data_IF_902248314687
#
_entry.id   IF_902248314687
#
_cell.length_a   1.000
_cell.length_b   1.000
_cell.length_c   1.000
_cell.angle_alpha   90.00
_cell.angle_beta   90.00
_cell.angle_gamma   90.00
#
_symmetry.space_group_name_H-M   'P 1'
#
loop_
_entity.id
_entity.type
_entity.pdbx_description
1 polymer ?
#
# COMPACT_ATOMS: atom_id res chain seq x y z
N UNK A 1 52.18 -34.39 -24.21
CA UNK A 1 51.08 -33.70 -24.51
C UNK A 1 49.87 -33.82 -23.99
N UNK A 2 49.74 -34.51 -23.23
CA UNK A 2 48.48 -33.84 -22.31
C UNK A 2 47.95 -33.06 -21.48
N UNK A 3 49.08 -32.30 -20.45
CA UNK A 3 49.29 -31.59 -20.30
C UNK A 3 48.56 -30.13 -20.30
N UNK A 4 49.25 -29.35 -22.44
CA UNK A 4 48.53 -28.60 -22.71
C UNK A 4 47.14 -28.81 -23.28
N UNK A 5 46.84 -29.91 -23.36
CA UNK A 5 45.41 -29.91 -23.59
C UNK A 5 44.55 -29.56 -22.10
N UNK A 6 44.67 -30.22 -21.03
CA UNK A 6 43.96 -29.69 -19.98
C UNK A 6 43.84 -28.09 -19.79
N UNK A 7 44.97 -27.80 -19.76
CA UNK A 7 44.77 -26.15 -19.86
C UNK A 7 44.33 -25.41 -20.88
N UNK A 8 44.28 -26.07 -22.12
CA UNK A 8 43.31 -25.24 -23.02
C UNK A 8 41.78 -25.05 -22.52
N UNK A 9 41.23 -26.44 -22.13
CA UNK A 9 40.07 -26.75 -21.77
C UNK A 9 39.48 -25.73 -20.48
N UNK A 10 40.34 -25.83 -19.66
CA UNK A 10 40.22 -25.07 -18.20
C UNK A 10 40.16 -23.67 -18.69
N UNK A 11 41.24 -23.12 -19.45
CA UNK A 11 40.62 -21.42 -20.47
C UNK A 11 39.46 -21.37 -20.96
N UNK A 12 39.09 -23.02 -21.52
CA UNK A 12 37.70 -22.70 -22.17
C UNK A 12 36.51 -22.59 -21.64
N UNK A 13 36.19 -23.41 -19.94
CA UNK A 13 35.67 -23.44 -19.05
C UNK A 13 35.90 -21.87 -18.43
N UNK A 14 36.39 -21.28 -18.54
CA UNK A 14 37.08 -19.59 -17.71
C UNK A 14 36.58 -18.92 -18.35
N UNK A 15 36.58 -19.02 -20.09
CA UNK A 15 35.93 -18.40 -20.36
C UNK A 15 34.69 -18.29 -20.97
N UNK A 16 33.76 -19.58 -20.59
CA UNK A 16 32.72 -19.31 -20.66
C UNK A 16 31.79 -18.86 -19.14
N UNK A 17 32.37 -18.76 -18.43
CA UNK A 17 31.61 -18.71 -17.01
C UNK A 17 31.60 -16.45 -17.22
N UNK A 18 32.84 -16.28 -17.67
CA UNK A 18 32.92 -14.52 -17.79
C UNK A 18 31.79 -14.32 -19.05
N UNK A 19 31.39 -15.22 -19.98
CA UNK A 19 30.19 -15.29 -20.96
C UNK A 19 29.05 -14.62 -20.45
N UNK A 20 28.67 -15.08 -19.82
CA UNK A 20 27.08 -15.71 -18.93
C UNK A 20 27.24 -14.43 -17.80
N UNK A 21 28.37 -13.92 -17.34
CA UNK A 21 27.69 -12.49 -16.83
C UNK A 21 26.55 -11.10 -17.15
N UNK A 22 25.39 -11.89 -16.74
CA UNK A 22 24.17 -11.17 -16.79
C UNK A 22 24.89 -9.71 -16.66
N UNK A 23 24.99 -8.80 -17.48
CA UNK A 23 25.26 -7.46 -16.94
C UNK A 23 24.35 -6.74 -16.57
N UNK A 24 24.45 -5.77 -15.24
CA UNK A 24 23.26 -4.92 -14.66
C UNK A 24 22.69 -4.65 -15.43
N UNK A 25 23.01 -4.41 -16.78
CA UNK A 25 21.28 -3.71 -17.44
C UNK A 25 20.59 -4.81 -18.13
N UNK A 26 20.93 -6.28 -17.79
CA UNK A 26 19.83 -7.07 -18.13
C UNK A 26 18.98 -7.52 -16.58
N UNK A 27 19.53 -7.60 -15.24
CA UNK A 27 18.87 -7.12 -14.13
C UNK A 27 17.84 -6.21 -13.94
N UNK A 28 18.07 -5.24 -14.54
CA UNK A 28 17.40 -3.89 -14.72
C UNK A 28 16.13 -4.36 -15.64
N UNK A 29 16.09 -5.47 -16.71
CA UNK A 29 14.96 -5.34 -17.26
C UNK A 29 14.16 -6.83 -17.06
N UNK A 30 14.84 -7.21 -16.38
CA UNK A 30 13.75 -8.25 -15.45
C UNK A 30 12.72 -8.25 -14.07
N UNK A 31 13.12 -6.75 -13.59
CA UNK A 31 12.91 -6.44 -12.41
C UNK A 31 11.57 -5.47 -13.73
N UNK A 32 10.28 -5.60 -13.48
CA UNK A 32 9.32 -4.59 -13.57
C UNK A 32 9.35 -3.28 -13.14
N UNK A 33 8.14 -2.41 -13.53
CA UNK A 33 8.81 -0.95 -12.67
C UNK A 33 8.52 -0.46 -11.15
N UNK A 34 7.98 -1.65 -10.59
CA UNK A 34 7.97 -1.84 -9.14
C UNK A 34 9.74 -2.15 -8.35
N UNK A 35 10.45 -2.78 -8.97
CA UNK A 35 11.74 -3.11 -8.60
C UNK A 35 12.58 -2.29 -9.23
N UNK A 36 12.17 -1.85 -10.10
CA UNK A 36 13.21 -0.72 -10.62
C UNK A 36 13.03 0.51 -9.46
N UNK A 37 11.74 0.71 -9.12
CA UNK A 37 11.89 1.74 -7.81
C UNK A 37 12.10 1.18 -6.62
N UNK A 38 12.00 0.14 -5.95
CA UNK A 38 12.46 -0.32 -4.91
C UNK A 38 14.35 -0.35 -5.07
N UNK A 39 14.94 -0.79 -6.11
CA UNK A 39 16.29 -0.47 -6.23
C UNK A 39 16.90 0.91 -6.00
N UNK A 40 15.57 1.91 -6.77
CA UNK A 40 16.50 3.40 -6.51
C UNK A 40 15.90 3.87 -4.85
N UNK A 41 15.51 3.08 -4.18
CA UNK A 41 14.65 3.72 -2.87
C UNK A 41 16.35 3.06 -2.16
N UNK A 42 16.68 1.53 -1.96
CA UNK A 42 17.52 0.99 -1.75
C UNK A 42 18.96 1.56 -1.61
N UNK A 43 19.35 2.19 -3.01
CA UNK A 43 20.20 3.05 -3.40
C UNK A 43 20.92 4.58 -2.48
N UNK A 44 19.16 5.20 -2.46
CA UNK A 44 18.86 6.36 -1.69
C UNK A 44 19.13 6.42 -0.16
N UNK A 45 18.75 5.02 0.52
CA UNK A 45 19.08 4.66 1.67
C UNK A 45 20.47 4.07 1.95
N UNK A 46 21.15 3.47 1.02
CA UNK A 46 22.61 3.52 1.38
C UNK A 46 23.57 4.77 1.15
N UNK A 47 23.26 5.64 0.10
CA UNK A 47 23.85 6.63 0.54
C UNK A 47 23.48 7.47 1.38
N UNK A 48 22.16 7.62 2.17
CA UNK A 48 21.47 8.49 3.25
C UNK A 48 22.49 7.62 4.58
N UNK A 49 22.86 6.18 4.34
CA UNK A 49 23.79 6.05 5.60
C UNK A 49 24.87 5.91 5.69
N UNK A 50 25.71 5.98 4.16
CA UNK A 50 26.57 6.64 4.58
C UNK A 50 27.76 7.91 4.66
N UNK A 51 26.36 9.09 4.78
CA UNK A 51 26.52 10.27 5.27
C UNK A 51 26.29 10.30 6.66
N UNK A 52 25.42 9.47 7.46
CA UNK A 52 25.41 9.14 8.52
C UNK A 52 26.36 8.40 9.14
N UNK A 53 27.56 8.64 9.01
CA UNK A 53 28.47 8.40 10.37
C UNK A 53 28.74 8.82 11.59
N UNK A 54 27.34 9.27 12.57
CA UNK A 54 27.56 9.98 13.52
C UNK A 54 26.55 8.95 14.31
N UNK A 55 27.00 8.62 15.69
CA UNK A 55 26.64 7.95 16.45
C UNK A 55 25.12 7.20 16.74
N UNK A 56 25.03 6.09 16.68
CA UNK A 56 23.45 5.39 16.19
C UNK A 56 22.76 5.36 17.50
N UNK A 57 22.54 6.58 18.05
CA UNK A 57 21.71 6.37 19.32
C UNK A 57 20.33 5.84 19.31
N UNK A 58 20.38 4.76 19.72
CA UNK A 58 18.77 3.89 19.51
C UNK A 58 18.60 5.00 20.61
N UNK A 59 17.17 5.40 20.05
CA UNK A 59 16.25 5.75 20.87
C UNK A 59 14.93 5.33 20.99
N UNK A 60 14.84 4.41 21.58
CA UNK A 60 13.62 3.30 21.48
C UNK A 60 12.24 3.66 22.86
N UNK A 61 12.39 4.67 23.18
CA UNK A 61 11.38 5.13 24.19
C UNK A 61 10.38 6.31 24.09
N UNK A 62 11.21 7.25 23.20
CA UNK A 62 10.38 8.48 22.86
C UNK A 62 9.18 8.27 21.11
N UNK A 63 9.96 7.80 20.66
CA UNK A 63 9.81 7.16 19.48
C UNK A 63 8.43 6.90 19.07
N UNK A 64 8.23 6.14 20.03
CA UNK A 64 6.78 5.32 19.49
C UNK A 64 5.64 6.64 20.04
N UNK A 65 5.90 7.14 21.35
CA UNK A 65 4.61 8.00 22.03
C UNK A 65 4.68 9.54 20.96
N UNK A 66 5.65 10.11 20.57
CA UNK A 66 5.59 10.91 19.42
C UNK A 66 4.64 10.89 17.73
N UNK A 67 5.15 9.13 17.28
CA UNK A 67 4.38 8.35 16.66
C UNK A 67 3.03 8.30 16.41
N UNK A 68 2.66 8.38 18.09
CA UNK A 68 0.96 7.69 18.41
C UNK A 68 0.69 9.22 18.19
N UNK A 69 0.74 10.03 19.00
CA UNK A 69 0.13 11.66 18.80
C UNK A 69 0.42 12.15 17.53
N UNK A 70 1.07 12.10 16.53
CA UNK A 70 1.17 12.72 15.50
C UNK A 70 -0.13 11.40 14.71
N UNK A 71 -0.03 10.26 14.81
CA UNK A 71 -1.38 9.61 14.21
C UNK A 71 -2.28 10.10 14.15
N UNK A 72 -2.79 10.05 15.67
CA UNK A 72 -3.98 10.59 16.12
C UNK A 72 -4.84 11.75 15.91
N UNK A 73 -3.30 12.67 15.90
CA UNK A 73 -3.77 14.03 15.16
C UNK A 73 -4.41 13.89 13.60
N UNK A 74 -3.43 13.19 12.86
CA UNK A 74 -4.05 13.34 11.54
C UNK A 74 -5.02 12.38 11.42
N UNK A 75 -5.75 11.20 12.17
CA UNK A 75 -6.90 10.53 12.42
C UNK A 75 -7.89 12.03 12.61
N UNK A 76 -7.72 12.57 13.77
CA UNK A 76 -8.92 13.55 13.63
C UNK A 76 -8.97 14.31 13.05
N UNK A 77 -7.52 14.78 12.40
CA UNK A 77 -8.07 15.93 11.53
C UNK A 77 -8.88 15.28 9.99
N UNK A 78 -8.45 13.59 9.69
CA UNK A 78 -9.59 13.36 8.80
C UNK A 78 -10.37 13.01 9.26
N UNK A 79 -11.11 13.03 10.39
CA UNK A 79 -12.78 12.46 10.71
C UNK A 79 -13.31 13.99 10.58
N UNK A 80 -12.75 14.79 10.84
CA UNK A 80 -12.70 16.61 10.63
C UNK A 80 -13.32 16.69 9.06
N UNK A 81 -12.69 16.07 8.36
CA UNK A 81 -12.89 16.04 6.86
C UNK A 81 -13.89 15.33 6.33
N UNK A 82 -14.04 14.62 6.48
CA UNK A 82 -15.06 13.09 6.18
C UNK A 82 -15.66 12.93 7.30
N UNK A 83 -17.47 13.49 7.41
CA UNK A 83 -18.14 13.29 8.54
C UNK A 83 -18.47 11.60 8.56
N UNK A 84 -18.89 11.04 9.64
CA UNK A 84 -19.77 10.17 9.76
C UNK A 84 -21.17 9.83 8.56
N UNK A 85 -21.26 8.35 8.04
CA UNK A 85 -22.82 8.56 8.27
C UNK A 85 -23.09 7.14 8.16
N UNK A 86 -24.65 6.83 8.53
CA UNK A 86 -24.87 5.44 9.08
C UNK A 86 -26.15 4.97 7.84
N UNK A 87 -26.06 3.50 7.82
CA UNK A 87 -27.15 2.96 7.06
C UNK A 87 -27.57 2.12 7.94
N UNK A 88 -29.07 1.41 7.58
CA UNK A 88 -29.62 0.15 8.26
C UNK A 88 -29.09 -0.68 7.47
N UNK A 89 -29.02 -2.02 8.47
CA UNK A 89 -28.76 -3.12 7.82
C UNK A 89 -29.17 -4.37 8.38
N UNK A 90 -29.74 -5.30 8.17
CA UNK A 90 -30.04 -6.59 8.83
C UNK A 90 -28.83 -6.96 9.31
N UNK A 91 -29.35 -7.43 11.18
CA UNK A 91 -28.12 -8.22 11.44
C UNK A 91 -27.93 -9.57 11.19
N UNK A 92 -28.71 -10.13 10.54
CA UNK A 92 -29.03 -11.52 10.09
C UNK A 92 -29.22 -11.42 8.50
N UNK A 93 -28.66 -11.87 7.33
CA UNK A 93 -29.01 -11.67 5.85
C UNK A 93 -28.78 -13.19 5.40
N UNK A 94 -28.83 -14.45 6.13
CA UNK A 94 -29.37 -15.47 5.77
C UNK A 94 -31.03 -15.84 6.72
N UNK A 95 -31.23 -15.10 7.37
CA UNK A 95 -32.67 -15.25 7.82
C UNK A 95 -33.48 -15.78 6.43
N UNK A 96 -34.26 -16.82 6.63
CA UNK A 96 -35.59 -17.43 5.44
C UNK A 96 -36.32 -15.93 5.39
N UNK A 97 -36.82 -15.92 3.43
CA UNK A 97 -38.00 -14.80 3.40
C UNK A 97 -39.06 -14.78 4.54
N UNK A 98 -38.76 -13.58 4.47
CA UNK A 98 -40.22 -13.35 5.73
C UNK A 98 -40.28 -13.46 7.06
N UNK A 99 -39.24 -13.92 7.81
CA UNK A 99 -38.08 -13.91 8.77
C UNK A 99 -38.05 -12.66 9.19
N UNK A 100 -38.29 -11.78 10.53
CA UNK A 100 -37.96 -11.03 10.94
C UNK A 100 -36.51 -10.64 11.52
N UNK A 101 -35.89 -10.18 11.29
CA UNK A 101 -34.56 -9.31 11.52
C UNK A 101 -34.54 -8.29 12.09
N UNK A 102 -33.04 -8.33 13.11
CA UNK A 102 -33.14 -6.86 13.73
C UNK A 102 -32.25 -6.29 12.73
N UNK A 103 -32.80 -4.90 12.89
CA UNK A 103 -31.25 -3.60 12.02
C UNK A 103 -30.69 -2.97 12.86
N UNK A 104 -29.58 -2.73 12.51
CA UNK A 104 -28.56 -1.86 12.97
C UNK A 104 -28.07 -1.45 12.05
N UNK A 105 -27.03 0.06 12.48
CA UNK A 105 -26.89 1.05 11.74
C UNK A 105 -25.45 0.68 11.63
N UNK A 106 -24.26 0.72 10.35
CA UNK A 106 -23.64 0.21 9.99
C UNK A 106 -23.17 1.57 9.13
N UNK A 107 -21.70 1.98 9.91
CA UNK A 107 -21.13 3.44 9.93
C UNK A 107 -20.18 3.23 8.53
N UNK A 108 -19.75 4.54 7.58
CA UNK A 108 -19.29 4.58 6.38
C UNK A 108 -19.12 6.07 6.36
N UNK A 109 -17.78 6.35 5.24
CA UNK A 109 -17.58 7.72 4.85
C UNK A 109 -17.58 7.91 3.17
N UNK A 110 -17.83 9.34 3.15
CA UNK A 110 -17.69 9.26 1.33
C UNK A 110 -16.65 10.40 1.49
N UNK A 111 -16.06 10.39 0.04
CA UNK A 111 -15.44 11.46 -0.54
C UNK A 111 -16.21 11.52 -2.11
N UNK A 112 -16.04 12.81 -2.30
CA UNK A 112 -17.10 13.58 -3.53
C UNK A 112 -16.23 14.29 -3.95
N UNK A 113 -14.76 14.67 -3.86
CA UNK A 113 -13.78 16.13 -4.41
C UNK A 113 -13.61 16.05 -5.53
N UNK A 114 -13.85 14.58 -6.05
CA UNK A 114 -13.21 14.27 -7.78
C UNK A 114 -14.22 13.98 -8.77
N UNK A 115 -16.14 13.71 -7.85
CA UNK A 115 -16.77 13.39 -8.55
C UNK A 115 -17.61 14.14 -9.70
N UNK A 116 -17.43 13.96 -10.80
CA UNK A 116 -17.75 14.44 -12.31
C UNK A 116 -19.50 13.60 -12.64
N UNK A 117 -20.18 14.77 -12.47
CA UNK A 117 -22.02 13.89 -12.67
C UNK A 117 -21.99 13.07 -14.53
N UNK A 118 -22.28 11.62 -14.25
CA UNK A 118 -22.36 10.93 -15.27
C UNK A 118 -22.72 9.50 -14.90
N UNK A 119 -23.42 8.82 -16.10
CA UNK A 119 -23.87 7.11 -15.70
C UNK A 119 -22.58 6.44 -15.55
N UNK A 120 -21.30 6.86 -15.97
CA UNK A 120 -20.40 6.14 -16.51
C UNK A 120 -19.12 6.13 -14.90
N UNK A 121 -19.79 6.98 -13.79
CA UNK A 121 -19.28 7.71 -12.68
C UNK A 121 -18.68 6.43 -11.40
N UNK A 122 -17.70 5.50 -11.09
CA UNK A 122 -17.57 4.31 -10.42
C UNK A 122 -17.67 4.54 -9.25
N UNK A 123 -18.08 4.02 -8.25
CA UNK A 123 -17.81 4.42 -7.05
C UNK A 123 -17.15 3.50 -6.31
N UNK A 124 -16.06 3.42 -5.88
CA UNK A 124 -15.09 2.82 -4.79
C UNK A 124 -15.34 2.46 -3.97
N UNK A 125 -15.34 1.52 -3.30
CA UNK A 125 -15.84 0.94 -2.17
C UNK A 125 -14.44 0.31 -1.25
N UNK A 126 -13.93 0.76 -0.42
CA UNK A 126 -13.14 -0.27 0.47
C UNK A 126 -13.40 -0.42 1.63
N UNK A 127 -13.41 -2.13 1.60
CA UNK A 127 -13.90 -2.33 2.94
C UNK A 127 -13.57 -2.34 4.25
N UNK A 128 -13.37 -1.97 5.21
CA UNK A 128 -12.52 -1.65 6.28
C UNK A 128 -11.94 -2.58 6.72
N UNK A 129 -12.16 -4.02 6.35
CA UNK A 129 -11.87 -5.05 7.51
C UNK A 129 -11.67 -4.93 8.76
N UNK A 130 -10.88 -5.99 9.75
CA UNK A 130 -10.90 -6.26 11.13
C UNK A 130 -10.41 -4.80 11.84
N UNK A 131 -11.02 -3.39 11.54
CA UNK A 131 -11.23 -2.53 12.37
C UNK A 131 -11.51 -1.44 12.31
N UNK A 132 -11.63 -0.39 12.91
CA UNK A 132 -12.55 0.93 12.93
C UNK A 132 -11.90 1.34 11.16
N UNK A 133 -13.20 1.69 10.73
CA UNK A 133 -13.18 2.76 9.43
C UNK A 133 -12.44 4.09 9.08
N UNK A 134 -12.28 4.60 10.29
CA UNK A 134 -11.75 5.90 10.98
C UNK A 134 -10.35 4.94 10.95
N UNK A 135 -9.92 4.40 10.39
CA UNK A 135 -8.20 3.94 10.55
C UNK A 135 -7.98 3.86 8.87
N UNK A 136 -8.77 3.70 8.51
CA UNK A 136 -9.08 3.70 6.68
C UNK A 136 -9.52 5.21 6.62
N UNK A 137 -9.42 6.37 7.07
CA UNK A 137 -10.44 7.57 6.26
C UNK A 137 -8.67 8.14 5.34
N UNK A 138 -7.39 7.47 5.26
CA UNK A 138 -6.04 7.88 4.79
C UNK A 138 -6.53 7.97 3.21
N UNK A 139 -7.45 6.57 3.22
CA UNK A 139 -8.21 5.99 1.25
C UNK A 139 -8.59 6.68 1.02
N UNK A 140 -9.56 7.40 1.52
CA UNK A 140 -9.95 8.41 1.04
C UNK A 140 -10.01 9.51 0.59
N UNK A 141 -8.45 10.11 0.75
CA UNK A 141 -7.62 11.55 1.15
C UNK A 141 -6.28 11.59 0.29
N UNK A 142 -6.14 10.73 0.10
CA UNK A 142 -4.66 10.49 -0.39
C UNK A 142 -4.09 9.19 -1.31
N UNK A 143 -4.93 8.43 -0.35
CA UNK A 143 -4.87 6.89 -0.82
C UNK A 143 -5.41 6.41 -2.06
N UNK A 144 -5.82 4.91 -2.02
CA UNK A 144 -5.89 4.45 -3.41
C UNK A 144 -7.51 4.38 -4.00
N UNK A 145 -8.53 5.09 -2.84
CA UNK A 145 -9.89 5.48 -3.40
C UNK A 145 -9.62 6.84 -3.92
N UNK A 146 -8.98 7.93 -3.41
CA UNK A 146 -8.94 9.21 -3.70
C UNK A 146 -7.85 9.42 -5.16
N UNK A 147 -6.78 8.33 -5.26
CA UNK A 147 -6.26 8.29 -6.95
C UNK A 147 -7.38 7.51 -7.68
N UNK A 148 -7.77 6.49 -7.76
CA UNK A 148 -8.83 5.92 -8.27
C UNK A 148 -10.04 7.41 -8.85
N UNK A 149 -10.76 7.87 -7.86
CA UNK A 149 -11.88 8.75 -7.65
C UNK A 149 -11.44 10.01 -8.76
N UNK A 150 -10.04 10.22 -8.45
CA UNK A 150 -9.32 11.59 -9.10
C UNK A 150 -9.32 11.19 -10.81
N UNK A 151 -9.10 9.74 -11.22
CA UNK A 151 -8.78 9.76 -12.82
C UNK A 151 -9.76 8.96 -13.40
N UNK A 152 -10.95 8.86 -12.89
CA UNK A 152 -12.14 8.00 -13.49
C UNK A 152 -13.38 9.24 -13.21
N UNK A 153 -13.29 10.60 -12.55
CA UNK A 153 -14.48 11.07 -11.92
C UNK A 153 -15.03 10.59 -11.24
N UNK A 154 -14.83 9.77 -10.08
CA UNK A 154 -15.48 8.88 -9.10
C UNK A 154 -15.86 9.26 -7.81
N UNK A 155 -16.76 8.33 -7.16
CA UNK A 155 -16.87 8.68 -5.36
C UNK A 155 -16.17 7.53 -4.63
N UNK A 156 -15.26 8.07 -3.73
CA UNK A 156 -14.59 7.31 -2.88
C UNK A 156 -15.45 7.17 -1.80
N UNK A 157 -15.77 5.68 -1.31
CA UNK A 157 -16.44 5.06 -0.03
C UNK A 157 -15.41 4.17 1.04
N UNK A 158 -15.74 4.88 2.26
CA UNK A 158 -15.18 3.78 2.90
C UNK A 158 -16.01 3.07 4.32
N UNK A 159 -16.11 1.92 4.01
CA UNK A 159 -17.36 0.68 4.11
C UNK A 159 -16.63 0.23 5.99
N UNK A 160 -17.53 0.47 7.00
CA UNK A 160 -17.16 -0.01 8.27
C UNK A 160 -17.24 -1.48 8.05
N UNK A 161 -16.32 -2.37 8.19
CA UNK A 161 -17.19 -4.02 8.75
C UNK A 161 -17.68 -3.86 9.93
N UNK A 162 -19.08 -4.60 9.97
CA UNK A 162 -19.14 -5.19 11.32
C UNK A 162 -18.95 -5.96 12.12
N UNK A 163 -19.21 -5.44 13.37
CA UNK A 163 -18.44 -5.84 14.63
C UNK A 163 -17.19 -5.27 15.06
N UNK A 164 -16.81 -4.09 14.51
CA UNK A 164 -15.75 -3.28 14.49
C UNK A 164 -15.99 -1.53 14.46
#
# INVERSE_FOLDING_TARGET
MAKRRAAVVLLALYAQVVSCGLGISDQLRVLGPQAVNLWKLQNARARAQVQAQGSRLVQEQEYTQIQTQGWNEEKDALKGKFPEHWFSQPVDHFAGKGQPTEMWRQRYWINTRHYVPGPDAPVIVIDGGETSGEDRLGFLDTGIADILARVTGGIGVVLEHRYY
#
